data_IF_450930140839
#
_entry.id   IF_450930140839
#
_cell.length_a   1.000
_cell.length_b   1.000
_cell.length_c   1.000
_cell.angle_alpha   90.00
_cell.angle_beta   90.00
_cell.angle_gamma   90.00
#
_symmetry.space_group_name_H-M   'P 1'
#
loop_
_entity.id
_entity.type
_entity.pdbx_description
1 polymer ?
#
# COMPACT_ATOMS: atom_id res chain seq x y z
N UNK A 1 17.33 13.80 -22.49
CA UNK A 1 18.12 13.98 -20.67
C UNK A 1 17.38 15.34 -20.03
N UNK A 2 16.93 14.30 -19.00
CA UNK A 2 15.96 16.05 -18.23
C UNK A 2 16.64 16.42 -16.96
N UNK A 3 16.82 17.45 -16.55
CA UNK A 3 17.48 17.83 -15.59
C UNK A 3 16.91 18.37 -14.28
N UNK A 4 16.49 17.55 -13.71
CA UNK A 4 16.14 17.42 -12.30
C UNK A 4 16.52 18.73 -11.58
N UNK A 5 15.76 19.88 -11.38
CA UNK A 5 16.57 20.74 -10.08
C UNK A 5 15.69 20.59 -8.62
N UNK A 6 16.78 20.01 -8.05
CA UNK A 6 16.44 20.07 -6.38
C UNK A 6 16.25 21.66 -5.90
N UNK A 7 14.77 21.38 -5.30
CA UNK A 7 14.71 23.13 -4.81
C UNK A 7 14.82 22.64 -3.10
N UNK A 8 16.02 23.01 -2.53
CA UNK A 8 16.37 23.28 -1.13
C UNK A 8 15.24 23.95 -0.22
N UNK A 9 14.44 23.25 0.23
CA UNK A 9 14.17 23.74 1.46
C UNK A 9 14.58 24.45 2.47
N UNK A 10 15.59 25.44 2.84
CA UNK A 10 15.73 26.44 3.71
C UNK A 10 15.16 27.71 4.03
N UNK A 11 14.02 27.51 4.98
CA UNK A 11 13.52 28.94 5.40
C UNK A 11 12.37 28.48 5.73
N UNK A 12 12.36 28.36 7.40
CA UNK A 12 11.65 28.05 8.26
C UNK A 12 11.93 28.13 9.49
N UNK A 13 12.64 28.88 9.75
CA UNK A 13 13.62 29.55 11.40
C UNK A 13 13.20 30.98 11.32
N UNK A 14 12.16 31.74 11.84
CA UNK A 14 12.20 32.94 11.90
C UNK A 14 10.86 33.72 12.21
N UNK A 15 9.96 33.83 13.28
CA UNK A 15 9.61 34.86 14.26
C UNK A 15 8.51 33.95 15.29
N UNK A 16 9.76 34.15 16.47
CA UNK A 16 8.91 34.50 17.53
C UNK A 16 10.42 34.77 18.32
N UNK A 17 10.53 36.07 18.13
CA UNK A 17 11.50 36.93 19.23
C UNK A 17 10.97 38.40 19.17
N UNK A 18 10.77 38.75 20.31
CA UNK A 18 10.09 39.81 20.72
C UNK A 18 9.46 39.49 21.61
N UNK A 19 9.58 39.53 23.60
CA UNK A 19 9.18 40.36 24.67
C UNK A 19 8.52 39.60 25.63
N UNK A 20 9.82 39.31 26.79
CA UNK A 20 9.58 39.62 28.08
C UNK A 20 11.41 39.75 28.46
N UNK A 21 11.45 40.91 28.51
CA UNK A 21 12.46 41.77 29.24
C UNK A 21 11.62 41.93 30.53
N UNK A 22 12.71 41.22 31.72
CA UNK A 22 12.43 41.08 33.46
C UNK A 22 11.59 40.49 34.16
N UNK A 23 12.19 39.35 34.36
CA UNK A 23 12.16 38.54 35.69
C UNK A 23 13.48 37.54 36.48
N UNK A 24 14.46 38.31 36.99
CA UNK A 24 14.54 37.77 37.73
C UNK A 24 15.58 36.21 37.63
N UNK A 25 16.78 35.85 37.53
CA UNK A 25 17.82 35.09 37.47
C UNK A 25 17.42 34.16 38.55
N UNK A 26 16.72 33.09 38.90
CA UNK A 26 16.14 31.70 40.10
C UNK A 26 15.74 30.69 39.32
N UNK A 27 16.00 29.68 38.44
CA UNK A 27 15.71 28.16 37.95
C UNK A 27 16.34 27.89 37.05
N UNK A 28 17.77 28.18 36.57
CA UNK A 28 18.61 27.57 35.90
C UNK A 28 18.68 25.90 35.92
N UNK A 29 18.17 25.36 36.36
CA UNK A 29 18.27 24.00 36.96
C UNK A 29 16.87 22.79 36.69
N UNK A 30 16.02 23.55 36.22
CA UNK A 30 14.70 22.67 35.77
C UNK A 30 14.27 22.44 34.69
N UNK A 31 14.82 22.62 33.58
CA UNK A 31 14.07 22.48 32.57
C UNK A 31 14.49 21.68 31.37
N UNK A 32 15.68 20.78 31.45
CA UNK A 32 16.44 19.55 31.10
C UNK A 32 15.95 18.46 31.14
N UNK A 33 15.12 18.05 32.41
CA UNK A 33 13.99 16.64 32.85
C UNK A 33 13.04 16.70 31.73
N UNK A 34 12.28 17.61 31.62
CA UNK A 34 11.31 17.28 30.71
C UNK A 34 10.73 16.84 29.72
N UNK A 35 12.42 17.48 28.69
CA UNK A 35 12.13 16.90 27.34
C UNK A 35 12.16 15.12 26.77
N UNK A 36 12.78 14.65 28.15
CA UNK A 36 13.20 13.12 28.29
C UNK A 36 11.95 12.35 28.39
N UNK A 37 10.84 12.62 28.96
CA UNK A 37 9.55 12.18 29.47
C UNK A 37 8.70 11.97 28.61
N UNK A 38 8.58 12.41 27.10
CA UNK A 38 8.10 12.03 25.71
C UNK A 38 8.61 10.96 24.65
N UNK A 39 9.45 10.63 25.29
CA UNK A 39 10.35 9.30 24.44
C UNK A 39 10.03 7.80 25.32
N UNK A 40 9.64 7.89 25.57
CA UNK A 40 8.64 6.28 26.17
C UNK A 40 7.13 5.91 25.26
N UNK A 41 7.37 6.09 24.32
CA UNK A 41 7.07 5.40 22.63
C UNK A 41 7.58 4.48 22.74
N UNK A 42 6.79 3.18 23.73
CA UNK A 42 7.28 2.06 23.50
C UNK A 42 7.14 1.38 22.14
N UNK A 43 8.28 1.37 21.34
CA UNK A 43 8.18 0.68 19.80
C UNK A 43 7.51 -0.19 20.05
N UNK A 44 6.81 -0.44 19.25
CA UNK A 44 5.60 -1.45 18.87
C UNK A 44 6.65 -2.03 18.33
N UNK A 45 6.80 -4.03 18.58
CA UNK A 45 7.00 -4.78 17.21
C UNK A 45 6.54 -4.85 16.11
N UNK A 46 7.28 -5.47 15.21
CA UNK A 46 6.36 -5.84 13.52
C UNK A 46 5.08 -6.68 13.63
N UNK A 47 4.66 -7.12 14.59
CA UNK A 47 4.17 -8.04 14.54
C UNK A 47 2.81 -7.41 15.32
N UNK A 48 2.83 -6.43 16.74
CA UNK A 48 1.81 -5.72 17.28
C UNK A 48 1.47 -4.40 15.91
N UNK A 49 2.81 -3.94 14.56
CA UNK A 49 2.06 -2.89 14.09
C UNK A 49 1.20 -3.76 12.99
N UNK A 50 1.49 -5.00 12.60
CA UNK A 50 1.13 -5.85 11.60
C UNK A 50 -0.40 -6.10 12.40
N UNK A 51 -0.81 -6.64 13.79
CA UNK A 51 -2.17 -6.79 14.18
C UNK A 51 -2.67 -5.41 14.53
N UNK A 52 -2.12 -4.47 14.31
CA UNK A 52 -2.77 -3.08 14.33
C UNK A 52 -3.74 -2.31 12.77
N UNK A 53 -2.52 -2.94 12.11
CA UNK A 53 -3.16 -2.95 10.65
C UNK A 53 -4.59 -4.03 10.33
N UNK A 54 -4.32 -5.49 10.74
CA UNK A 54 -5.56 -6.01 10.71
C UNK A 54 -7.20 -5.72 11.17
N UNK A 55 -6.50 -5.05 12.51
CA UNK A 55 -7.82 -4.49 13.15
C UNK A 55 -8.16 -3.13 12.57
N UNK A 56 -7.40 -2.44 11.97
CA UNK A 56 -7.90 -1.65 11.27
C UNK A 56 -8.34 -1.97 9.71
N UNK A 57 -8.00 -2.74 8.91
CA UNK A 57 -9.01 -3.29 7.50
C UNK A 57 -9.80 -3.72 8.35
N UNK A 58 -9.95 -4.50 9.19
CA UNK A 58 -11.72 -4.95 9.81
C UNK A 58 -12.62 -4.32 10.44
N UNK A 59 -11.96 -3.14 10.60
CA UNK A 59 -12.57 -1.56 10.65
C UNK A 59 -13.10 -1.09 9.40
N UNK A 60 -12.66 -1.15 8.48
CA UNK A 60 -12.34 -0.23 7.05
C UNK A 60 -12.05 0.71 7.48
N UNK A 61 -10.82 1.01 7.76
CA UNK A 61 -10.00 2.07 8.23
C UNK A 61 -8.72 2.23 7.42
N UNK A 62 -9.06 2.06 6.07
CA UNK A 62 -7.42 1.39 4.99
C UNK A 62 -6.54 2.41 5.04
N UNK A 63 -6.94 3.27 5.81
CA UNK A 63 -5.46 4.40 5.83
C UNK A 63 -4.63 4.32 6.84
N UNK A 64 -5.13 3.73 7.98
CA UNK A 64 -4.36 3.40 9.50
C UNK A 64 -3.57 1.90 9.02
N UNK A 65 -4.48 0.68 8.59
CA UNK A 65 -3.84 -0.57 7.98
C UNK A 65 -2.45 -0.02 7.05
N UNK A 66 -2.77 0.90 6.12
CA UNK A 66 -1.49 1.40 5.01
C UNK A 66 0.03 1.38 6.08
N UNK A 67 -0.22 2.39 7.02
CA UNK A 67 0.40 2.98 7.69
C UNK A 67 1.00 2.16 8.43
N UNK A 68 0.25 1.16 9.23
CA UNK A 68 0.60 0.13 10.34
C UNK A 68 1.36 -1.27 9.31
N UNK A 69 1.04 -1.49 8.03
CA UNK A 69 1.16 -2.38 7.49
C UNK A 69 3.15 -1.70 6.91
N UNK A 70 3.14 -0.84 6.33
CA UNK A 70 4.26 -0.16 5.96
C UNK A 70 5.48 0.02 7.27
N UNK A 71 5.22 0.28 8.33
CA UNK A 71 5.82 0.34 9.17
C UNK A 71 5.93 -0.74 10.18
N UNK A 72 5.20 -2.02 10.05
CA UNK A 72 5.34 -3.39 10.17
C UNK A 72 6.42 -3.59 9.15
N UNK A 73 6.49 -3.41 7.76
CA UNK A 73 7.25 -4.39 7.14
C UNK A 73 8.43 -3.39 7.22
N UNK A 74 9.07 -1.65 7.89
CA UNK A 74 10.32 -1.62 7.94
C UNK A 74 10.80 -2.35 9.02
N UNK A 75 10.15 -3.03 10.08
CA UNK A 75 10.27 -3.19 11.16
C UNK A 75 10.95 -4.76 10.74
N UNK A 76 10.93 -5.32 9.61
CA UNK A 76 11.20 -6.64 9.25
C UNK A 76 12.16 -6.56 8.10
N UNK A 77 12.86 -7.95 8.11
CA UNK A 77 13.99 -8.72 7.57
C UNK A 77 13.40 -8.35 6.16
N UNK A 78 14.21 -7.34 5.07
CA UNK A 78 13.86 -7.37 3.58
C UNK A 78 13.40 -8.37 3.07
N UNK A 79 12.90 -8.84 2.27
CA UNK A 79 12.65 -10.28 1.64
C UNK A 79 12.29 -11.65 2.50
N UNK A 80 11.98 -11.45 4.00
CA UNK A 80 11.65 -12.27 4.50
C UNK A 80 10.24 -12.70 4.04
N UNK A 81 9.80 -13.72 4.64
CA UNK A 81 8.34 -14.33 4.49
C UNK A 81 7.61 -13.33 5.30
N UNK A 82 7.51 -12.81 6.69
CA UNK A 82 7.10 -11.75 6.92
C UNK A 82 7.19 -10.62 6.52
N UNK A 83 8.04 -10.27 5.88
CA UNK A 83 7.94 -8.88 5.18
C UNK A 83 7.33 -8.95 3.92
N UNK A 84 7.11 -9.68 3.32
CA UNK A 84 6.39 -9.94 2.33
C UNK A 84 4.61 -9.95 2.71
N UNK A 85 5.04 -10.94 4.01
CA UNK A 85 3.24 -10.91 4.36
C UNK A 85 2.80 -9.42 4.60
N UNK A 86 3.15 -8.27 5.10
CA UNK A 86 2.96 -7.36 5.78
C UNK A 86 2.85 -6.47 4.49
N UNK A 87 3.51 -6.78 3.37
CA UNK A 87 3.60 -5.59 1.87
C UNK A 87 2.73 -5.97 1.30
N UNK A 88 2.02 -7.43 1.13
CA UNK A 88 0.77 -8.27 0.73
C UNK A 88 -0.52 -7.53 1.04
N UNK A 89 -0.41 -7.31 2.37
CA UNK A 89 -1.43 -6.99 3.45
C UNK A 89 -1.88 -5.54 3.09
N UNK A 90 -0.51 -4.63 3.34
CA UNK A 90 -0.68 -2.97 2.45
C UNK A 90 -1.10 -3.14 1.14
N UNK A 91 -0.68 -3.59 0.25
CA UNK A 91 -1.77 -3.90 -0.84
C UNK A 91 -3.19 -3.87 -0.86
N UNK A 92 -3.51 -4.95 0.08
CA UNK A 92 -4.61 -5.33 0.50
C UNK A 92 -6.13 -3.78 1.37
N UNK A 93 -4.79 -3.08 1.67
CA UNK A 93 -5.13 -2.11 2.53
C UNK A 93 -5.66 -0.49 1.05
N UNK A 94 -4.59 -1.00 0.47
CA UNK A 94 -4.41 0.20 -1.08
C UNK A 94 -6.03 -0.33 -1.66
N UNK A 95 -6.24 -1.19 -1.77
CA UNK A 95 -7.56 -1.71 -2.67
C UNK A 95 -8.76 -0.99 -2.15
N UNK A 96 -9.12 -0.69 -1.00
CA UNK A 96 -9.90 0.14 -0.58
C UNK A 96 -9.95 1.55 -0.26
N UNK A 97 -9.00 2.52 -1.10
CA UNK A 97 -8.42 3.74 -1.44
C UNK A 97 -7.77 3.97 -2.85
N UNK A 98 -7.04 3.38 -3.45
CA UNK A 98 -6.27 3.58 -4.79
C UNK A 98 -6.42 2.32 -4.95
N UNK A 99 -7.01 1.66 -5.95
CA UNK A 99 -6.86 0.51 -7.06
C UNK A 99 -5.73 0.40 -7.31
N UNK A 100 -5.20 1.66 -8.07
CA UNK A 100 -4.25 1.85 -9.17
C UNK A 100 -2.73 1.64 -8.52
N UNK A 101 -2.61 2.18 -7.40
CA UNK A 101 -1.79 2.12 -6.37
C UNK A 101 -1.40 0.68 -5.68
N UNK A 102 -2.48 0.19 -5.60
CA UNK A 102 -2.49 -1.45 -5.09
C UNK A 102 -1.77 -2.73 -5.95
N UNK A 103 -2.39 -2.05 -7.58
CA UNK A 103 -1.61 -2.80 -8.86
C UNK A 103 0.04 -2.72 -8.90
N UNK A 104 -0.23 -1.31 -8.70
CA UNK A 104 1.25 -0.83 -9.06
C UNK A 104 2.45 -1.36 -7.79
N UNK A 105 2.29 -1.42 -6.32
CA UNK A 105 2.90 -2.02 -5.44
C UNK A 105 3.38 -3.44 -5.36
N UNK A 106 1.69 -4.22 -5.42
CA UNK A 106 2.06 -5.76 -5.89
C UNK A 106 2.53 -5.78 -7.10
N UNK A 107 2.71 -5.52 -8.14
CA UNK A 107 3.43 -6.05 -8.98
C UNK A 107 4.79 -5.63 -9.06
N UNK A 108 5.16 -4.99 -7.84
CA UNK A 108 6.86 -4.30 -7.90
C UNK A 108 7.16 -5.10 -6.43
N UNK A 109 6.21 -5.89 -6.26
CA UNK A 109 6.57 -7.05 -5.05
C UNK A 109 6.63 -8.06 -5.09
N UNK A 110 5.78 -7.96 -6.36
CA UNK A 110 5.54 -9.88 -6.90
C UNK A 110 7.28 -10.25 -8.02
N UNK A 111 7.46 -8.69 -8.44
CA UNK A 111 9.00 -8.86 -9.35
C UNK A 111 10.07 -8.74 -8.59
N UNK A 112 9.82 -8.17 -7.66
CA UNK A 112 11.41 -8.11 -6.45
C UNK A 112 11.53 -9.61 -5.68
N UNK A 113 9.86 -10.31 -5.34
CA UNK A 113 10.34 -11.55 -4.11
C UNK A 113 9.24 -12.92 -5.15
N UNK A 114 9.40 -13.13 -6.40
CA UNK A 114 9.17 -14.00 -6.95
C UNK A 114 9.12 -15.43 -6.46
N UNK A 115 9.82 -16.13 -5.63
CA UNK A 115 9.36 -17.65 -5.86
C UNK A 115 8.39 -17.37 -3.96
N UNK A 116 8.22 -16.02 -3.60
CA UNK A 116 7.21 -15.99 -2.65
C UNK A 116 5.72 -15.68 -3.00
N UNK A 117 5.64 -14.53 -3.81
CA UNK A 117 4.41 -14.11 -4.85
C UNK A 117 3.69 -15.36 -5.78
N UNK A 118 3.10 -16.36 -5.50
CA UNK A 118 2.68 -17.55 -6.13
C UNK A 118 1.36 -16.43 -6.85
N UNK A 119 0.86 -17.72 -7.41
CA UNK A 119 -0.64 -17.35 -8.05
C UNK A 119 -1.88 -17.52 -7.26
N UNK A 120 -1.85 -17.85 -5.51
CA UNK A 120 -2.88 -17.47 -4.95
C UNK A 120 -2.86 -16.28 -4.78
N UNK A 121 -1.88 -15.30 -4.73
CA UNK A 121 -1.65 -13.67 -4.30
C UNK A 121 -2.41 -12.82 -5.58
N UNK A 122 -2.22 -13.76 -6.94
CA UNK A 122 -2.54 -12.82 -7.73
C UNK A 122 -4.35 -13.02 -7.42
N UNK A 123 -4.66 -14.15 -7.58
CA UNK A 123 -6.22 -14.25 -7.74
C UNK A 123 -6.48 -13.62 -6.42
N UNK A 124 -6.26 -13.35 -5.27
CA UNK A 124 -7.10 -12.77 -4.14
C UNK A 124 -7.18 -11.19 -4.18
N UNK A 125 -5.71 -10.82 -4.61
CA UNK A 125 -5.55 -9.03 -5.21
C UNK A 125 -6.59 -8.80 -6.32
N UNK A 126 -6.79 -9.65 -7.56
CA UNK A 126 -7.39 -9.76 -8.63
C UNK A 126 -9.07 -9.27 -7.91
N UNK A 127 -9.47 -10.45 -6.96
CA UNK A 127 -11.15 -10.13 -6.76
C UNK A 127 -10.84 -9.04 -5.67
N UNK A 128 -10.24 -8.97 -4.56
CA UNK A 128 -10.65 -7.79 -3.65
C UNK A 128 -10.53 -6.28 -5.29
N UNK A 129 -9.92 -6.21 -5.62
CA UNK A 129 -9.94 -4.87 -6.83
C UNK A 129 -11.21 -5.35 -7.46
N UNK A 130 -11.14 -6.19 -7.98
CA UNK A 130 -12.96 -6.47 -8.54
C UNK A 130 -13.57 -5.75 -7.75
N UNK A 131 -13.61 -6.33 -6.68
CA UNK A 131 -14.80 -6.43 -5.62
C UNK A 131 -14.97 -4.98 -5.07
N UNK A 132 -14.14 -4.26 -5.27
CA UNK A 132 -14.27 -2.99 -4.99
C UNK A 132 -14.29 -1.75 -6.14
N UNK A 133 -14.25 -2.58 -7.75
CA UNK A 133 -15.11 -1.82 -9.26
C UNK A 133 -13.73 -1.35 -9.14
N UNK A 134 -12.27 -1.49 -9.23
CA UNK A 134 -11.12 -1.37 -9.59
C UNK A 134 -10.86 -2.44 -10.77
N UNK A 135 -11.85 -1.77 -12.04
CA UNK A 135 -11.47 -3.15 -12.75
C UNK A 135 -10.16 -2.75 -13.92
N UNK A 136 -9.81 -1.78 -14.16
CA UNK A 136 -8.75 -1.65 -15.01
C UNK A 136 -7.40 -1.97 -13.82
N UNK A 137 -7.39 -1.59 -12.85
CA UNK A 137 -6.77 -2.09 -11.94
C UNK A 137 -6.18 -4.01 -11.85
N UNK A 138 -7.30 -4.60 -11.45
CA UNK A 138 -7.49 -5.68 -11.48
C UNK A 138 -7.13 -6.42 -12.90
N UNK A 139 -7.59 -5.86 -14.14
CA UNK A 139 -7.25 -6.30 -15.27
C UNK A 139 -5.57 -6.09 -15.70
N UNK A 140 -5.09 -5.44 -15.70
CA UNK A 140 -3.31 -4.82 -15.15
C UNK A 140 -2.74 -6.29 -14.78
N UNK A 141 -3.12 -6.48 -13.18
CA UNK A 141 -3.00 -7.62 -12.21
C UNK A 141 -2.72 -8.81 -12.99
N UNK A 142 -4.50 -9.13 -13.64
CA UNK A 142 -4.79 -10.29 -13.96
C UNK A 142 -3.44 -10.50 -15.53
N UNK A 143 -3.87 -9.31 -16.07
CA UNK A 143 -2.38 -9.77 -17.50
C UNK A 143 -0.76 -10.23 -16.75
N UNK A 144 -0.55 -9.36 -15.77
CA UNK A 144 0.74 -9.70 -15.40
C UNK A 144 0.47 -11.36 -14.79
N UNK A 145 -0.52 -11.36 -14.01
CA UNK A 145 -0.92 -12.72 -13.66
C UNK A 145 -0.41 -13.80 -14.53
N UNK A 146 -0.96 -13.96 -15.97
CA UNK A 146 -1.38 -14.24 -16.74
C UNK A 146 -0.33 -14.89 -17.84
N UNK A 147 0.62 -13.48 -17.76
CA UNK A 147 2.10 -13.90 -18.21
C UNK A 147 2.63 -14.62 -17.53
N UNK A 148 2.51 -15.07 -16.12
CA UNK A 148 3.48 -15.87 -15.17
C UNK A 148 3.28 -16.90 -15.32
N UNK A 149 2.03 -17.55 -14.74
CA UNK A 149 1.62 -18.52 -14.59
C UNK A 149 0.19 -18.92 -16.00
N UNK A 150 1.26 -19.27 -17.19
CA UNK A 150 0.24 -19.40 -18.18
C UNK A 150 -0.34 -21.36 -17.59
N UNK A 151 -1.68 -20.67 -18.18
CA UNK A 151 -2.42 -22.39 -18.20
C UNK A 151 -3.06 -22.12 -16.78
N UNK A 152 -2.81 -21.34 -16.14
CA UNK A 152 -3.12 -21.59 -14.91
C UNK A 152 -5.32 -21.16 -14.85
N UNK A 153 -6.18 -23.04 -14.22
CA UNK A 153 -7.07 -22.78 -14.27
C UNK A 153 -7.79 -21.08 -13.47
N UNK A 154 -7.37 -21.04 -12.61
CA UNK A 154 -8.06 -19.60 -11.21
C UNK A 154 -7.96 -18.38 -12.23
N UNK A 155 -6.75 -18.37 -12.99
CA UNK A 155 -6.38 -16.99 -13.38
C UNK A 155 -7.17 -16.79 -14.65
N UNK A 156 -7.58 -18.19 -15.53
CA UNK A 156 -8.31 -17.99 -16.26
C UNK A 156 -10.09 -17.75 -16.15
N UNK A 157 -10.54 -18.56 -15.24
CA UNK A 157 -11.65 -18.39 -14.49
C UNK A 157 -12.12 -16.93 -14.07
N UNK A 158 -11.23 -16.30 -13.12
CA UNK A 158 -11.25 -15.17 -12.81
C UNK A 158 -11.53 -13.67 -13.83
N UNK A 159 -10.66 -14.43 -15.09
CA UNK A 159 -10.67 -13.33 -16.00
C UNK A 159 -11.96 -13.07 -16.67
N UNK A 160 -12.09 -14.28 -17.14
CA UNK A 160 -14.04 -14.29 -17.93
C UNK A 160 -15.07 -13.54 -16.30
N UNK A 161 -14.89 -13.88 -15.09
CA UNK A 161 -15.43 -12.97 -14.01
C UNK A 161 -15.44 -11.62 -14.00
N UNK A 162 -13.84 -11.36 -13.85
CA UNK A 162 -14.00 -9.69 -14.17
C UNK A 162 -14.29 -9.33 -15.66
N UNK A 163 -14.25 -9.92 -16.49
CA UNK A 163 -14.74 -9.45 -17.49
C UNK A 163 -15.92 -9.45 -17.73
N UNK A 164 -16.96 -9.90 -16.98
CA UNK A 164 -18.58 -10.01 -16.91
C UNK A 164 -18.77 -8.58 -15.89
N UNK A 165 -18.21 -8.95 -14.58
CA UNK A 165 -18.38 -8.23 -14.25
C UNK A 165 -18.13 -6.55 -14.42
N UNK A 166 -16.83 -6.04 -15.39
CA UNK A 166 -16.44 -4.79 -15.87
C UNK A 166 -17.42 -4.22 -17.24
N UNK A 167 -18.32 -5.52 -17.80
CA UNK A 167 -19.51 -5.19 -18.98
C UNK A 167 -20.77 -4.75 -17.89
N UNK A 168 -20.60 -5.43 -17.01
CA UNK A 168 -22.31 -4.96 -16.16
C UNK A 168 -22.28 -4.14 -15.40
N UNK A 169 -20.52 -3.28 -14.88
CA UNK A 169 -20.37 -2.26 -14.70
C UNK A 169 -20.43 -0.94 -15.48
N UNK A 170 -20.58 -1.27 -16.96
CA UNK A 170 -20.27 0.00 -18.05
C UNK A 170 -18.80 0.38 -17.73
N UNK A 171 -17.63 -0.50 -17.53
CA UNK A 171 -16.27 -0.02 -17.86
C UNK A 171 -15.91 -0.62 -19.36
N UNK A 172 -15.90 0.72 -19.75
CA UNK A 172 -15.56 0.27 -21.36
C UNK A 172 -14.33 -0.27 -21.70
N UNK A 173 -13.53 1.09 -20.87
CA UNK A 173 -11.50 0.69 -20.49
C UNK A 173 -11.45 -1.14 -20.49
N UNK A 174 -11.84 -1.43 -19.00
CA UNK A 174 -11.72 -2.70 -18.62
C UNK A 174 -12.44 -3.43 -19.54
N UNK A 175 -13.50 -3.46 -19.99
CA UNK A 175 -13.90 -4.44 -21.35
C UNK A 175 -13.04 -4.51 -22.65
N UNK A 176 -12.67 -3.74 -22.89
CA UNK A 176 -11.76 -3.58 -24.11
C UNK A 176 -10.31 -4.10 -23.92
N UNK A 177 -10.16 -3.98 -22.67
CA UNK A 177 -8.59 -4.66 -22.53
C UNK A 177 -8.88 -6.79 -22.22
N UNK A 178 -10.34 -6.80 -21.57
CA UNK A 178 -10.46 -7.57 -21.55
C UNK A 178 -10.44 -8.69 -22.39
N UNK A 179 -11.32 -8.10 -23.25
CA UNK A 179 -11.50 -8.69 -24.88
C UNK A 179 -10.25 -9.18 -25.55
N UNK A 180 -9.04 -8.04 -25.33
CA UNK A 180 -8.16 -8.30 -26.20
C UNK A 180 -7.03 -9.54 -25.38
N UNK A 181 -7.52 -9.74 -24.27
CA UNK A 181 -6.86 -10.92 -23.62
C UNK A 181 -7.10 -12.13 -23.81
N UNK A 182 -8.63 -12.06 -24.62
CA UNK A 182 -9.26 -13.06 -25.15
C UNK A 182 -10.47 -13.77 -23.64
N UNK A 183 -10.79 -12.80 -23.21
CA UNK A 183 -11.91 -13.28 -21.80
C UNK A 183 -13.06 -12.81 -22.42
N UNK A 184 -13.39 -12.30 -23.32
CA UNK A 184 -14.71 -12.02 -23.84
C UNK A 184 -14.35 -12.07 -25.33
N UNK A 185 -15.96 -13.19 -26.10
CA UNK A 185 -15.59 -13.55 -27.18
C UNK A 185 -15.39 -12.42 -28.37
N UNK A 186 -14.96 -12.87 -29.15
CA UNK A 186 -14.66 -11.60 -30.06
C UNK A 186 -15.64 -11.43 -31.45
N UNK A 187 -16.98 -11.62 -30.79
CA UNK A 187 -18.04 -10.93 -31.69
C UNK A 187 -17.57 -9.76 -32.77
#
# INVERSE_FOLDING_TARGET
MKTVVVASLDGLAGACAGALAGARAHACAGVLAFALLCASCSQKSAQELGDAGNLALGRSDHGAAIVSFHEAAEFSTPGSAEFVAFRLSECEAWCGLDGARAATEFLSLAGNQPERVGVREYVSLIAKLSSRQHYEAATGVLEAGAKRFPDDPKLDELGHSLAQAAANAGNENAVGALKNLGYLGND
#
